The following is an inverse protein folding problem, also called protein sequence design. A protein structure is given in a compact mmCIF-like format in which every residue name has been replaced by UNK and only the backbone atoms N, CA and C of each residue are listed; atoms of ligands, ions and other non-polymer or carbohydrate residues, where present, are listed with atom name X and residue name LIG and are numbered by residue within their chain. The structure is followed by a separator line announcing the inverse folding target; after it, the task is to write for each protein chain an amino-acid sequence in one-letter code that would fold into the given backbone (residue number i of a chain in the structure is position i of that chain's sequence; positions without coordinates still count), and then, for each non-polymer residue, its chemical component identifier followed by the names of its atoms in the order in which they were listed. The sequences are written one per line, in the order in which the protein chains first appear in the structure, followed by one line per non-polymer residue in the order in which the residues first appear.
data_IF_440570122102
#
_entry.id   IF_440570122102
#
_cell.length_a   1.000
_cell.length_b   1.000
_cell.length_c   1.000
_cell.angle_alpha   90.00
_cell.angle_beta   90.00
_cell.angle_gamma   90.00
#
_symmetry.space_group_name_H-M   'P 1'
#
loop_
_entity.id
_entity.type
_entity.pdbx_description
1 polymer ?
#
# COMPACT_ATOMS: atom_id res chain seq x y z
N UNK A 1 -0.53 -6.82 18.51
CA UNK A 1 1.29 -6.97 18.76
C UNK A 1 1.85 -6.12 18.02
N UNK A 2 2.27 -4.82 19.02
CA UNK A 2 3.23 -3.59 18.63
C UNK A 2 4.50 -3.68 18.55
N UNK A 3 5.27 -3.46 17.92
CA UNK A 3 6.42 -2.96 17.43
C UNK A 3 7.29 -5.05 16.95
N UNK A 4 6.79 -5.36 16.31
CA UNK A 4 6.91 -7.02 15.71
C UNK A 4 8.39 -6.38 14.61
N UNK A 5 9.28 -6.83 14.83
CA UNK A 5 10.58 -6.62 13.66
C UNK A 5 10.57 -7.48 12.61
N UNK A 6 10.46 -6.75 11.51
CA UNK A 6 11.13 -7.39 10.47
C UNK A 6 12.68 -7.22 9.72
N UNK A 7 13.60 -6.59 10.16
CA UNK A 7 14.63 -5.96 9.92
C UNK A 7 15.19 -5.73 11.10
N UNK A 8 16.59 -5.01 10.47
CA UNK A 8 17.61 -4.24 11.39
C UNK A 8 17.56 -3.04 11.94
N UNK A 9 16.91 -1.81 10.95
CA UNK A 9 16.62 -0.68 11.41
C UNK A 9 15.56 -0.24 12.06
N UNK A 10 15.75 0.83 12.81
CA UNK A 10 14.53 1.16 13.91
C UNK A 10 13.28 1.27 13.08
N UNK A 11 13.52 1.97 12.04
CA UNK A 11 12.14 1.65 11.51
C UNK A 11 11.08 0.21 10.87
N UNK A 12 12.34 -0.78 11.20
CA UNK A 12 11.75 -2.26 10.13
C UNK A 12 10.92 -2.28 11.26
N UNK A 13 9.85 -2.41 11.63
CA UNK A 13 9.07 -2.84 12.28
C UNK A 13 7.26 -2.55 12.16
N UNK A 14 6.53 -3.69 12.26
CA UNK A 14 5.00 -3.48 11.95
C UNK A 14 4.23 -3.70 13.56
N UNK A 15 3.03 -3.36 13.40
CA UNK A 15 1.93 -3.71 13.92
C UNK A 15 0.73 -3.97 14.11
N UNK A 16 0.35 -5.58 14.51
CA UNK A 16 -0.24 -6.52 14.44
C UNK A 16 -1.88 -6.06 15.48
N UNK A 17 -3.09 -5.53 14.74
CA UNK A 17 -4.11 -5.34 15.62
C UNK A 17 -4.85 -6.75 15.00
N UNK A 18 -5.71 -7.20 16.09
CA UNK A 18 -5.96 -8.83 16.33
C UNK A 18 -7.02 -8.42 16.57
N UNK A 19 -8.41 -8.81 15.78
CA UNK A 19 -9.84 -9.29 16.19
C UNK A 19 -9.94 -10.29 17.37
N UNK A 20 -11.38 -10.11 18.29
CA UNK A 20 -11.17 -10.96 19.15
C UNK A 20 -11.10 -12.50 18.95
N UNK A 21 -11.93 -12.90 17.68
CA UNK A 21 -11.85 -14.34 17.28
C UNK A 21 -10.71 -14.50 16.46
N UNK A 22 -10.20 -16.02 16.01
CA UNK A 22 -9.27 -16.10 14.63
C UNK A 22 -10.11 -14.97 13.95
N UNK A 23 -8.71 -14.69 13.59
CA UNK A 23 -8.84 -13.86 12.20
C UNK A 23 -8.89 -14.65 11.04
N UNK A 24 -10.09 -13.72 9.77
CA UNK A 24 -10.00 -14.43 8.98
C UNK A 24 -9.47 -14.51 7.47
N UNK A 25 -8.42 -13.42 7.45
CA UNK A 25 -7.06 -13.25 7.19
C UNK A 25 -6.58 -11.90 7.65
N UNK A 26 -5.58 -11.59 6.63
CA UNK A 26 -4.65 -10.50 6.78
C UNK A 26 -4.89 -9.50 6.02
N UNK A 27 -4.92 -8.37 6.59
CA UNK A 27 -5.09 -6.79 5.80
C UNK A 27 -3.46 -6.61 6.31
N UNK A 28 -3.02 -5.59 4.83
CA UNK A 28 -1.79 -4.96 4.98
C UNK A 28 -2.24 -3.98 4.74
N UNK A 29 -1.61 -2.75 5.50
CA UNK A 29 -1.86 -1.21 5.17
C UNK A 29 -0.62 -0.14 4.90
N UNK A 30 -0.08 0.25 4.15
CA UNK A 30 0.78 0.90 3.67
C UNK A 30 1.00 2.13 4.02
N UNK A 31 1.66 2.93 4.99
CA UNK A 31 1.52 3.99 4.72
C UNK A 31 2.19 5.18 3.72
N UNK A 32 1.38 6.39 3.68
CA UNK A 32 1.95 7.22 2.70
C UNK A 32 3.11 8.22 3.20
N UNK A 33 2.81 9.53 2.58
CA UNK A 33 4.15 10.69 3.27
C UNK A 33 5.21 10.66 2.38
N UNK A 34 5.12 9.98 0.62
CA UNK A 34 5.82 10.49 -0.22
C UNK A 34 7.62 9.87 0.09
N UNK A 35 7.58 8.67 0.54
CA UNK A 35 8.90 7.95 1.43
C UNK A 35 9.29 8.53 2.34
N UNK A 36 9.19 9.75 2.75
CA UNK A 36 9.75 10.74 3.19
C UNK A 36 9.34 11.02 4.76
N UNK A 37 8.63 10.92 5.52
CA UNK A 37 7.42 11.16 6.04
C UNK A 37 6.67 9.85 7.06
N UNK A 38 6.26 9.93 7.91
CA UNK A 38 5.26 9.19 8.90
C UNK A 38 5.95 7.90 9.33
N UNK A 39 5.15 7.81 10.22
CA UNK A 39 5.35 6.05 11.30
C UNK A 39 4.18 5.34 10.96
N UNK A 40 3.89 4.08 11.28
CA UNK A 40 3.13 3.25 11.60
C UNK A 40 1.85 3.65 12.77
N UNK A 41 2.39 4.16 13.30
CA UNK A 41 1.84 4.78 14.71
C UNK A 41 0.81 5.56 14.52
N UNK A 42 1.00 6.63 13.49
CA UNK A 42 0.31 7.51 13.00
C UNK A 42 -1.40 7.15 12.27
N UNK A 43 -1.62 5.93 12.12
CA UNK A 43 -2.26 5.41 11.04
C UNK A 43 -2.85 4.13 11.98
N UNK A 44 -2.52 3.78 13.23
CA UNK A 44 -3.49 2.68 13.79
C UNK A 44 -4.88 3.09 14.31
N UNK A 45 -5.39 3.95 13.81
CA UNK A 45 -7.07 3.45 13.95
C UNK A 45 -7.80 3.41 12.64
N UNK A 46 -7.13 3.55 11.53
CA UNK A 46 -7.26 2.15 10.47
C UNK A 46 -7.35 1.40 10.46
N UNK A 47 -6.79 0.55 11.47
CA UNK A 47 -6.93 -0.80 11.58
C UNK A 47 -8.77 -1.20 11.85
N UNK A 48 -9.48 -0.41 12.37
CA UNK A 48 -10.33 -0.22 12.90
C UNK A 48 -11.66 -1.26 11.75
N UNK A 49 -12.01 -0.39 10.63
CA UNK A 49 -13.01 -1.27 9.86
C UNK A 49 -12.78 -2.57 9.52
N UNK A 50 -11.28 -3.15 9.23
CA UNK A 50 -11.02 -4.49 8.90
C UNK A 50 -10.71 -5.50 10.26
N UNK A 51 -10.68 -4.75 11.45
CA UNK A 51 -10.87 -5.29 12.68
C UNK A 51 -12.32 -5.86 13.15
N UNK A 52 -13.19 -4.76 12.99
CA UNK A 52 -14.34 -5.15 13.31
C UNK A 52 -15.18 -6.09 12.31
N UNK A 53 -14.30 -6.40 10.82
CA UNK A 53 -14.99 -7.51 10.06
C UNK A 53 -14.48 -8.91 10.12
N UNK A 54 -14.22 -8.90 11.11
CA UNK A 54 -12.76 -10.06 11.48
C UNK A 54 -11.26 -10.81 11.24
N UNK A 55 -11.00 -9.29 10.20
CA UNK A 55 -9.22 -9.25 9.71
C UNK A 55 -8.59 -8.79 10.97
N UNK A 56 -7.26 -9.55 10.60
CA UNK A 56 -6.42 -8.92 11.47
C UNK A 56 -5.84 -8.03 10.40
N UNK A 57 -4.92 -7.08 11.12
CA UNK A 57 -4.64 -5.48 9.78
C UNK A 57 -3.08 -5.65 10.27
N UNK A 58 -2.04 -5.67 9.46
CA UNK A 58 -0.77 -5.20 9.74
C UNK A 58 -0.59 -3.77 9.51
N UNK A 59 0.38 -2.91 9.82
CA UNK A 59 0.75 -1.95 9.39
C UNK A 59 2.24 -2.11 9.84
N UNK A 60 3.21 -1.73 8.81
CA UNK A 60 4.56 -1.77 8.86
C UNK A 60 5.02 -0.03 9.21
N UNK A 61 6.23 0.48 9.31
CA UNK A 61 7.04 1.56 9.20
C UNK A 61 8.24 0.49 8.06
N UNK A 62 8.43 1.83 7.79
CA UNK A 62 9.84 1.25 6.40
C UNK A 62 10.44 3.02 6.57
N UNK A 63 11.83 2.56 6.68
CA UNK A 63 13.43 3.48 6.35
C UNK A 63 12.39 4.41 5.03
N UNK A 64 12.99 6.07 5.48
CA UNK A 64 12.48 7.08 4.62
C UNK A 64 13.65 7.51 4.01
N UNK A 65 13.63 7.57 2.39
CA UNK A 65 14.37 8.80 1.81
C UNK A 65 15.08 10.37 2.51
N UNK A 66 16.39 10.19 2.60
CA UNK A 66 16.97 9.92 1.65
C UNK A 66 17.90 9.00 1.93
N UNK A 67 17.96 8.33 3.34
CA UNK A 67 18.70 7.44 3.65
C UNK A 67 19.10 5.99 3.21
N UNK A 68 17.36 5.86 2.38
CA UNK A 68 17.40 4.69 1.63
C UNK A 68 16.75 5.17 0.49
N UNK A 69 16.93 4.19 -0.61
CA UNK A 69 15.80 4.39 -2.06
C UNK A 69 14.48 3.58 -2.14
N UNK A 70 13.77 4.26 -3.00
CA UNK A 70 12.34 3.73 -3.10
C UNK A 70 12.70 2.45 -3.38
N UNK A 71 13.50 1.79 -3.99
CA UNK A 71 13.36 0.17 -4.27
C UNK A 71 14.17 -0.35 -3.46
N UNK A 72 14.78 0.28 -2.13
CA UNK A 72 15.11 -0.84 -0.72
C UNK A 72 13.11 -0.35 0.18
N UNK A 73 13.20 0.36 0.25
CA UNK A 73 11.60 0.50 0.77
C UNK A 73 10.83 -0.49 0.26
N UNK A 74 10.68 -0.31 -1.06
CA UNK A 74 9.86 -1.84 -1.67
C UNK A 74 10.35 -3.27 -1.31
N UNK A 75 11.29 -3.27 -1.06
CA UNK A 75 11.87 -4.40 -0.27
C UNK A 75 11.79 -4.77 1.08
N UNK A 76 11.79 -3.34 1.81
CA UNK A 76 11.73 -3.32 3.09
C UNK A 76 9.97 -3.67 3.65
N UNK A 77 8.86 -3.27 2.68
CA UNK A 77 7.31 -3.68 2.76
C UNK A 77 7.02 -4.99 2.70
N UNK A 78 8.14 -5.56 1.46
CA UNK A 78 8.05 -7.02 1.02
C UNK A 78 8.52 -8.03 2.45
N UNK A 79 9.84 -7.56 2.94
CA UNK A 79 9.74 -8.74 3.86
C UNK A 79 8.81 -8.09 5.38
N UNK A 80 8.24 -6.88 5.70
CA UNK A 80 7.03 -6.79 6.54
C UNK A 80 5.79 -7.31 6.30
N UNK A 81 5.59 -7.56 4.95
CA UNK A 81 4.24 -8.52 4.63
C UNK A 81 4.67 -9.78 4.92
N UNK A 82 5.84 -10.04 4.69
CA UNK A 82 6.50 -11.91 4.77
C UNK A 82 6.39 -12.20 6.43
N UNK A 83 6.72 -11.55 7.13
CA UNK A 83 6.44 -11.65 8.56
C UNK A 83 5.15 -11.68 9.03
N UNK A 84 3.98 -10.37 8.73
CA UNK A 84 2.81 -10.55 9.49
C UNK A 84 2.08 -11.28 8.54
N UNK A 85 2.27 -11.73 7.44
CA UNK A 85 2.11 -12.96 6.73
C UNK A 85 2.31 -14.57 7.38
N UNK A 86 3.38 -14.44 7.80
CA UNK A 86 3.87 -15.93 8.92
C UNK A 86 3.45 -15.68 10.52
N UNK A 87 2.78 -14.57 10.77
CA UNK A 87 1.74 -14.48 12.14
C UNK A 87 0.69 -14.27 11.63
N UNK A 88 0.12 -14.67 10.86
CA UNK A 88 -1.49 -14.44 10.47
C UNK A 88 -1.74 -15.20 9.81
N UNK A 89 -2.43 -16.62 9.45
CA UNK A 89 -2.85 -17.37 8.35
C UNK A 89 -4.16 -17.08 7.42
N UNK A 90 -4.66 -17.83 6.97
CA UNK A 90 -5.41 -16.88 5.56
C UNK A 90 -5.13 -16.30 4.45
N UNK A 91 -6.07 -15.79 3.70
CA UNK A 91 -5.63 -14.72 2.34
C UNK A 91 -5.25 -13.60 2.99
N UNK A 92 -4.10 -12.76 2.26
CA UNK A 92 -3.88 -11.61 2.48
C UNK A 92 -3.77 -10.43 1.56
N UNK A 93 -4.24 -9.23 1.72
CA UNK A 93 -5.10 -8.49 0.67
C UNK A 93 -4.15 -6.94 1.30
N UNK A 94 -3.61 -6.64 0.29
CA UNK A 94 -2.58 -5.50 0.48
C UNK A 94 -3.27 -4.00 0.14
N UNK A 95 -3.37 -3.07 0.93
CA UNK A 95 -3.35 -1.57 0.26
C UNK A 95 -2.62 -0.71 1.03
N UNK A 96 -2.72 0.78 0.12
CA UNK A 96 -2.03 1.44 1.21
C UNK A 96 -2.00 2.80 0.67
N UNK A 97 -1.77 4.24 0.65
CA UNK A 97 -2.40 5.34 0.48
C UNK A 97 -1.24 5.92 0.25
N UNK A 98 -0.87 6.53 -1.52
CA UNK A 98 -0.42 7.56 -1.86
C UNK A 98 1.21 6.75 -2.28
N UNK A 99 2.59 7.10 -1.69
CA UNK A 99 3.33 6.41 -1.87
C UNK A 99 2.94 5.05 -1.22
N UNK A 100 2.21 4.84 -0.20
CA UNK A 100 1.66 3.38 0.55
C UNK A 100 0.73 2.41 -0.63
N UNK A 101 0.06 3.71 -1.90
CA UNK A 101 -0.60 3.20 -2.74
C UNK A 101 0.85 2.39 -3.68
N UNK A 102 1.87 3.26 -4.05
CA UNK A 102 2.68 2.78 -5.04
C UNK A 102 3.42 1.14 -4.73
N UNK A 103 3.76 1.55 -3.08
CA UNK A 103 3.99 0.33 -2.43
C UNK A 103 3.26 -1.17 -2.99
N UNK A 104 2.28 -1.12 -2.20
CA UNK A 104 1.25 -1.90 -2.06
C UNK A 104 0.71 -2.26 -3.65
N UNK A 105 0.97 -1.46 -4.95
CA UNK A 105 0.93 -2.07 -6.19
C UNK A 105 2.28 -2.74 -6.75
N UNK A 106 3.67 -2.26 -5.90
CA UNK A 106 4.41 -3.26 -6.28
C UNK A 106 4.59 -4.48 -5.93
N UNK A 107 3.71 -4.54 -4.64
CA UNK A 107 3.66 -6.01 -4.13
C UNK A 107 3.34 -7.08 -5.20
N UNK A 108 2.31 -6.52 -5.82
CA UNK A 108 1.77 -8.01 -7.29
C UNK A 108 2.69 -8.41 -7.96
N UNK A 109 4.10 -7.66 -8.52
CA UNK A 109 5.01 -8.25 -9.66
C UNK A 109 5.57 -9.30 -8.94
N UNK A 110 6.22 -10.34 -9.88
CA UNK A 110 7.05 -11.39 -9.56
C UNK A 110 8.15 -11.20 -8.67
N UNK A 111 9.08 -12.07 -8.35
CA UNK A 111 10.18 -12.15 -7.53
C UNK A 111 9.94 -10.57 -6.32
N UNK A 112 8.91 -9.78 -6.05
CA UNK A 112 8.63 -8.91 -4.69
C UNK A 112 8.75 -9.63 -4.02
N UNK A 113 7.78 -10.56 -3.61
CA UNK A 113 7.21 -11.33 -2.15
C UNK A 113 7.68 -12.62 -2.42
N UNK A 114 8.42 -13.42 -1.55
CA UNK A 114 8.15 -14.41 -2.12
C UNK A 114 7.06 -15.50 -2.04
N UNK A 115 7.00 -16.56 -2.79
CA UNK A 115 6.20 -17.48 -3.83
C UNK A 115 5.44 -18.07 -2.55
N UNK A 116 5.36 -18.18 -1.49
CA UNK A 116 4.25 -18.91 -0.14
C UNK A 116 3.37 -17.35 0.11
N UNK A 117 4.01 -16.35 -0.30
CA UNK A 117 3.44 -15.45 0.59
C UNK A 117 2.74 -14.44 -0.43
N UNK A 118 2.88 -14.68 -1.84
CA UNK A 118 2.48 -13.86 -2.98
C UNK A 118 1.61 -15.01 -3.03
N UNK A 119 1.38 -15.81 -3.08
CA UNK A 119 0.21 -16.85 -3.18
C UNK A 119 -1.17 -16.72 -2.85
N UNK A 120 -0.50 -16.07 -1.35
CA UNK A 120 -2.01 -16.07 -0.70
C UNK A 120 -2.55 -14.10 -0.43
N UNK A 121 -1.76 -13.65 -1.28
CA UNK A 121 -2.52 -12.06 -2.22
C UNK A 121 -3.31 -12.21 -3.02
N UNK A 122 -4.53 -12.22 -2.36
CA UNK A 122 -5.73 -12.61 -3.41
C UNK A 122 -6.31 -11.23 -4.03
N UNK A 123 -5.97 -9.79 -3.23
CA UNK A 123 -6.43 -8.78 -3.79
C UNK A 123 -5.58 -7.96 -2.87
N UNK A 124 -5.10 -6.66 -3.95
CA UNK A 124 -4.77 -5.25 -3.88
C UNK A 124 -5.41 -4.10 -4.13
N UNK A 125 -5.36 -3.44 -3.18
CA UNK A 125 -6.68 -2.19 -3.43
C UNK A 125 -5.10 -0.64 -2.74
N UNK A 126 -4.75 -0.22 -4.45
CA UNK A 126 -3.99 0.83 -4.35
C UNK A 126 -5.14 1.94 -3.91
N UNK A 127 -4.60 2.76 -2.71
CA UNK A 127 -5.99 4.18 -2.67
C UNK A 127 -4.80 5.25 -3.34
N UNK A 128 -5.37 6.37 -4.26
CA UNK A 128 -4.33 7.19 -4.63
C UNK A 128 -3.01 7.23 -4.94
N UNK A 129 -2.76 6.34 -5.74
CA UNK A 129 -1.28 5.45 -5.80
C UNK A 129 -0.56 6.53 -6.68
N UNK A 130 0.80 6.85 -6.31
CA UNK A 130 2.10 7.08 -7.09
C UNK A 130 2.46 6.06 -8.07
N UNK A 131 1.73 5.80 -9.36
CA UNK A 131 2.27 4.71 -10.06
C UNK A 131 2.52 4.69 -11.68
N UNK A 132 3.37 5.82 -11.48
CA UNK A 132 4.50 6.73 -12.42
C UNK A 132 5.70 7.59 -11.94
N UNK A 133 5.92 6.95 -11.32
CA UNK A 133 7.56 7.77 -10.60
C UNK A 133 8.33 8.90 -11.81
N UNK A 134 8.10 8.65 -13.12
CA UNK A 134 8.92 9.39 -13.53
C UNK A 134 9.14 11.06 -13.49
N UNK A 135 7.47 11.63 -13.58
CA UNK A 135 7.42 12.57 -13.29
C UNK A 135 7.91 13.50 -12.09
N UNK A 136 8.31 12.30 -11.29
CA UNK A 136 9.02 12.90 -9.70
C UNK A 136 10.65 13.42 -10.39
N UNK A 137 11.24 12.67 -11.09
CA UNK A 137 12.39 12.77 -11.23
C UNK A 137 12.76 14.99 -12.02
N UNK A 138 11.97 15.17 -12.06
CA UNK A 138 11.64 16.45 -12.89
C UNK A 138 11.39 17.47 -11.66
N UNK A 139 10.93 17.14 -10.66
CA UNK A 139 10.69 18.26 -9.56
C UNK A 139 11.82 18.13 -8.59
N UNK A 140 11.47 19.34 -7.54
CA UNK A 140 12.28 19.33 -6.27
C UNK A 140 12.77 18.34 -5.40
N UNK A 141 11.41 17.90 -5.40
CA UNK A 141 11.62 16.09 -4.16
C UNK A 141 12.60 15.55 -4.74
N UNK A 142 12.89 15.50 -6.08
CA UNK A 142 14.02 14.73 -6.57
C UNK A 142 15.80 14.42 -5.81
N UNK A 143 15.35 16.00 -5.04
CA UNK A 143 16.95 15.92 -4.70
C UNK A 143 16.90 15.38 -3.63
N UNK A 144 15.81 14.36 -2.74
CA UNK A 144 15.72 13.19 -1.93
C UNK A 144 15.80 12.01 -2.16
N UNK A 145 14.69 12.17 -3.14
CA UNK A 145 14.82 10.32 -4.00
C UNK A 145 16.09 10.07 -4.75
N UNK A 146 16.85 10.80 -5.16
CA UNK A 146 18.00 10.75 -5.87
C UNK A 146 17.92 9.68 -6.90
N UNK A 147 16.58 9.85 -7.63
CA UNK A 147 16.45 8.62 -8.96
C UNK A 147 16.52 8.76 -10.12
N UNK A 148 17.25 8.15 -10.82
CA UNK A 148 17.50 8.36 -12.48
C UNK A 148 16.21 8.39 -12.90
N UNK A 149 16.03 8.59 -13.84
CA UNK A 149 14.82 8.03 -14.87
C UNK A 149 14.56 6.47 -14.98
N UNK A 150 16.07 5.75 -15.23
CA UNK A 150 15.92 4.38 -14.96
C UNK A 150 15.38 3.81 -13.68
N UNK A 151 15.85 4.43 -12.53
CA UNK A 151 15.16 4.05 -11.55
C UNK A 151 13.98 4.29 -10.91
N UNK A 152 13.58 5.40 -11.68
CA UNK A 152 11.97 5.69 -11.32
C UNK A 152 10.85 4.93 -12.81
N UNK A 153 11.57 4.57 -13.45
CA UNK A 153 10.99 3.37 -14.34
C UNK A 153 10.72 2.32 -14.33
N UNK A 154 11.48 1.78 -13.11
CA UNK A 154 12.11 0.40 -12.76
C UNK A 154 11.25 0.33 -11.29
N UNK A 155 10.80 1.18 -11.02
CA UNK A 155 9.58 1.89 -9.29
C UNK A 155 8.24 1.70 -10.30
N UNK A 156 7.77 1.78 -11.28
CA UNK A 156 6.52 2.52 -11.52
C UNK A 156 5.98 1.25 -12.06
N UNK A 157 4.79 1.17 -11.10
CA UNK A 157 3.70 0.19 -11.37
C UNK A 157 3.44 0.24 -12.78
N UNK A 158 2.48 1.79 -12.93
CA UNK A 158 1.75 1.46 -14.30
C UNK A 158 2.75 1.31 -15.47
N UNK A 159 3.88 1.30 -15.61
CA UNK A 159 4.35 0.58 -16.39
C UNK A 159 5.28 -1.21 -16.51
N UNK A 160 4.85 -1.91 -16.11
CA UNK A 160 5.34 -3.14 -15.35
C UNK A 160 3.95 -3.70 -15.89
N UNK A 161 4.00 -5.38 -16.45
CA UNK A 161 2.96 -5.95 -16.76
C UNK A 161 1.96 -6.14 -14.81
N UNK A 162 0.42 -6.14 -16.25
CA UNK A 162 -0.60 -6.20 -15.05
C UNK A 162 -0.42 -7.64 -14.36
N UNK A 163 -0.61 -7.70 -13.03
CA UNK A 163 -0.22 -8.97 -12.26
C UNK A 163 -1.60 -9.95 -12.62
N UNK A 164 -1.81 -11.09 -12.65
CA UNK A 164 -3.05 -12.22 -12.02
C UNK A 164 -3.14 -12.04 -10.32
N UNK A 165 -4.00 -11.05 -10.05
CA UNK A 165 -4.20 -10.75 -8.68
C UNK A 165 -5.62 -9.54 -8.91
N UNK A 166 -6.34 -9.83 -7.89
CA UNK A 166 -7.67 -8.96 -7.89
C UNK A 166 -6.97 -7.48 -7.81
N UNK A 167 -6.68 -6.47 -8.68
CA UNK A 167 -6.34 -5.35 -8.33
C UNK A 167 -7.56 -4.13 -8.53
N UNK A 168 -7.60 -3.57 -7.64
CA UNK A 168 -8.91 -1.88 -7.56
C UNK A 168 -8.35 -0.79 -7.32
N UNK A 169 -8.23 -0.01 -8.07
CA UNK A 169 -7.73 1.40 -7.76
C UNK A 169 -8.68 2.34 -6.84
N UNK A 170 -8.15 2.83 -6.06
CA UNK A 170 -8.90 3.80 -5.46
C UNK A 170 -8.79 5.15 -5.42
N UNK A 171 -9.22 6.33 -5.61
CA UNK A 171 -8.64 7.56 -5.77
C UNK A 171 -9.80 8.47 -5.43
N UNK A 172 -9.35 9.81 -4.59
CA UNK A 172 -10.74 10.82 -4.12
C UNK A 172 -11.02 11.47 -5.68
N UNK A 173 -12.17 12.19 -5.68
CA UNK A 173 -12.20 12.73 -7.03
C UNK A 173 -12.18 14.27 -6.54
N UNK A 174 -11.81 14.84 -5.79
CA UNK A 174 -11.32 16.31 -5.18
C UNK A 174 -9.98 16.09 -5.01
N UNK A 175 -9.15 15.01 -5.56
CA UNK A 175 -7.88 15.28 -5.34
C UNK A 175 -7.17 16.19 -6.22
N UNK A 176 -5.96 16.31 -6.48
CA UNK A 176 -5.46 17.26 -7.24
C UNK A 176 -5.36 16.44 -8.81
N UNK A 177 -5.34 17.35 -9.80
CA UNK A 177 -5.69 16.29 -11.15
C UNK A 177 -4.08 14.87 -10.78
N UNK A 178 -3.19 15.30 -11.32
CA UNK A 178 -2.21 14.79 -10.96
C UNK A 178 -2.19 13.21 -10.52
N UNK A 179 -2.80 12.97 -9.06
CA UNK A 179 -3.52 11.55 -8.29
C UNK A 179 -4.41 11.23 -9.05
N UNK A 180 -5.51 11.41 -9.38
CA UNK A 180 -6.40 11.44 -10.37
C UNK A 180 -6.22 10.58 -11.17
N UNK A 181 -5.09 11.29 -12.18
CA UNK A 181 -4.25 10.82 -13.75
C UNK A 181 -3.01 9.51 -13.30
N UNK A 182 -2.99 9.61 -12.12
CA UNK A 182 -1.69 8.96 -11.73
C UNK A 182 -2.47 7.09 -11.27
N UNK A 183 -4.28 7.51 -10.79
CA UNK A 183 -4.57 6.58 -11.09
C UNK A 183 -5.07 5.67 -12.25
N UNK A 184 -5.52 6.92 -12.69
CA UNK A 184 -5.74 6.23 -14.26
C UNK A 184 -4.88 5.31 -15.24
N UNK A 185 -3.94 6.07 -14.88
CA UNK A 185 -2.56 5.49 -15.54
C UNK A 185 -2.23 4.10 -15.09
N UNK A 186 -2.45 4.05 -13.95
CA UNK A 186 -2.38 2.37 -13.09
C UNK A 186 -3.64 1.35 -13.94
N UNK A 187 -4.87 1.95 -13.41
CA UNK A 187 -6.16 1.47 -14.13
C UNK A 187 -5.84 0.75 -15.66
N UNK A 188 -5.92 2.06 -16.50
CA UNK A 188 -5.76 1.42 -17.72
C UNK A 188 -4.66 0.66 -17.92
N UNK A 189 -3.23 1.10 -17.55
CA UNK A 189 -2.17 -0.13 -17.69
C UNK A 189 -2.22 -1.97 -17.25
N UNK A 190 -3.10 -1.93 -16.07
CA UNK A 190 -3.53 -3.53 -15.44
C UNK A 190 -4.99 -3.94 -15.60
N UNK A 191 -5.90 -2.57 -16.86
CA UNK A 191 -6.92 -3.22 -17.11
C UNK A 191 -7.75 -3.02 -15.32
N UNK A 192 -7.68 -2.69 -14.45
CA UNK A 192 -8.09 -2.85 -13.16
C UNK A 192 -9.54 -1.79 -12.93
N UNK A 193 -10.27 -2.59 -12.13
CA UNK A 193 -11.30 -1.20 -11.99
C UNK A 193 -10.85 0.20 -11.45
N UNK A 194 -11.30 1.17 -11.29
CA UNK A 194 -11.24 2.14 -10.68
C UNK A 194 -12.31 2.59 -10.21
N UNK A 195 -12.12 3.13 -9.06
CA UNK A 195 -13.44 3.79 -8.07
C UNK A 195 -13.29 5.26 -7.86
N UNK A 196 -13.55 6.72 -8.22
CA UNK A 196 -13.56 7.78 -8.29
C UNK A 196 -14.09 8.10 -7.01
N UNK A 197 -14.19 8.27 -6.25
CA UNK A 197 -14.98 8.41 -5.14
C UNK A 197 -15.01 9.88 -4.62
N UNK A 198 -16.74 10.19 -4.82
CA UNK A 198 -16.85 11.72 -4.43
C UNK A 198 -16.79 12.43 -3.52
N UNK A 199 -16.25 13.50 -3.44
CA UNK A 199 -16.31 14.50 -2.79
C UNK A 199 -15.29 14.36 -1.48
N UNK A 200 -14.21 12.94 -2.02
CA UNK A 200 -13.06 13.23 -0.92
C UNK A 200 -12.43 13.69 -1.78
N UNK A 201 -10.99 14.33 -0.52
CA UNK A 201 -10.04 14.51 -1.52
C UNK A 201 -8.62 13.47 -0.85
N UNK A 202 -7.13 14.00 -0.85
CA UNK A 202 -6.12 13.29 -0.95
C UNK A 202 -5.82 12.95 0.56
N UNK A 203 -6.63 13.52 1.66
CA UNK A 203 -6.23 12.96 2.60
C UNK A 203 -7.32 12.81 3.86
N UNK A 204 -8.66 12.46 3.32
CA UNK A 204 -9.78 11.72 3.74
C UNK A 204 -10.28 10.82 3.11
N UNK A 205 -9.82 10.45 1.61
CA UNK A 205 -10.08 8.96 0.75
C UNK A 205 -9.84 8.01 1.53
N UNK A 206 -9.12 7.89 2.58
CA UNK A 206 -8.29 6.59 3.18
C UNK A 206 -9.43 6.85 4.76
N UNK A 207 -10.33 7.23 5.03
CA UNK A 207 -11.28 7.71 6.54
C UNK A 207 -11.90 6.51 6.48
N UNK A 208 -12.47 5.95 5.02
CA UNK A 208 -13.28 4.70 5.11
C UNK A 208 -12.80 3.42 6.01
N UNK A 209 -11.43 3.15 5.50
CA UNK A 209 -10.39 2.69 6.51
C UNK A 209 -11.01 2.07 7.74
N UNK A 210 -11.42 3.24 8.42
CA UNK A 210 -12.00 3.04 9.53
C UNK A 210 -12.79 2.41 10.32
N UNK A 211 -13.88 2.72 9.09
CA UNK A 211 -15.36 2.19 9.14
C UNK A 211 -15.23 0.97 8.49
N UNK A 212 -16.02 0.03 9.07
CA UNK A 212 -16.62 -1.94 8.28
C UNK A 212 -17.46 -1.87 7.73
N UNK A 213 -18.27 -0.56 7.92
CA UNK A 213 -19.52 -0.49 6.72
C UNK A 213 -19.20 0.44 5.04
N UNK A 214 -17.89 0.51 5.28
CA UNK A 214 -17.67 1.96 4.45
C UNK A 214 -17.74 1.60 2.93
N UNK A 215 -17.71 1.94 1.39
CA UNK A 215 -17.24 1.28 0.12
C UNK A 215 -16.13 0.96 -0.09
N UNK A 216 -15.10 1.94 0.70
CA UNK A 216 -13.68 1.33 0.70
C UNK A 216 -13.51 0.07 1.11
N UNK A 217 -13.25 -0.28 2.41
CA UNK A 217 -13.57 -1.57 3.32
C UNK A 217 -14.17 -2.34 2.31
N UNK A 218 -15.44 -2.51 1.65
CA UNK A 218 -16.01 -3.55 1.33
C UNK A 218 -15.16 -3.61 -0.66
N UNK A 219 -14.38 -2.44 -1.29
CA UNK A 219 -13.22 -2.89 -2.22
C UNK A 219 -12.18 -3.51 -1.54
N UNK A 220 -11.84 -3.98 0.02
CA UNK A 220 -10.89 -4.40 0.10
C UNK A 220 -11.03 -5.62 0.74
N UNK A 221 -12.22 -5.73 0.99
CA UNK A 221 -12.32 -7.13 2.01
C UNK A 221 -13.43 -8.13 1.18
N UNK A 222 -14.50 -7.54 0.09
CA UNK A 222 -15.11 -7.57 -0.58
C UNK A 222 -16.85 -7.84 0.29
N UNK A 223 -17.74 -7.36 -0.23
CA UNK A 223 -19.32 -7.36 0.45
C UNK A 223 -19.16 -8.79 1.36
#
# INVERSE_FOLDING_TARGET
RLGLMYGHGTRNALDIFLPLARPAGLVVFVHGGYWLRFDRSDWSHFAQGAVDRGWAVAMPSYDLCPRVRIADITRQVADAITVAAHEVSGPVRVTGHSAGGHLSARMTQPGVLPDDVAGRVDRVVPISPVSDLRPLCKTLMNQKFNMTEADAAAESPALMPAPDKDVRVWVGAQERPVFVDQARWLSQAWTAPLTIAPGLHHFDVIDGLARSDSALMADILGA
#
